data_IF_435109055762
#
_entry.id   IF_435109055762
#
_cell.length_a   1.000
_cell.length_b   1.000
_cell.length_c   1.000
_cell.angle_alpha   90.00
_cell.angle_beta   90.00
_cell.angle_gamma   90.00
#
_symmetry.space_group_name_H-M   'P 1'
#
loop_
_entity.id
_entity.type
_entity.pdbx_description
1 polymer ?
#
# COMPACT_ATOMS: atom_id res chain seq x y z
N UNK A 1 13.47 -3.01 -22.65
CA UNK A 1 13.53 -2.20 -22.07
C UNK A 1 12.16 -2.63 -20.69
N UNK A 2 12.84 -1.90 -19.48
CA UNK A 2 11.71 -2.68 -18.79
C UNK A 2 10.42 -2.14 -18.34
N UNK A 3 9.48 -2.81 -17.83
CA UNK A 3 8.01 -2.75 -18.31
C UNK A 3 7.79 -1.15 -17.21
N UNK A 4 6.82 -0.38 -17.42
CA UNK A 4 6.59 0.84 -16.90
C UNK A 4 5.83 -0.15 -15.58
N UNK A 5 5.84 0.49 -14.49
CA UNK A 5 5.55 0.14 -12.94
C UNK A 5 4.74 1.61 -12.07
N UNK A 6 3.83 1.24 -12.26
CA UNK A 6 3.44 2.11 -10.84
C UNK A 6 3.24 1.62 -9.56
N UNK A 7 3.66 2.58 -8.64
CA UNK A 7 3.38 2.13 -7.25
C UNK A 7 2.01 2.80 -6.47
N UNK A 8 1.75 2.07 -5.43
CA UNK A 8 0.14 2.22 -4.70
C UNK A 8 0.04 1.81 -3.43
N UNK A 9 0.10 2.90 -2.73
CA UNK A 9 0.65 2.59 -1.45
C UNK A 9 -1.56 3.17 -1.05
N UNK A 10 -1.85 1.62 -0.23
CA UNK A 10 -2.61 1.90 0.55
C UNK A 10 -2.78 2.64 2.05
N UNK A 11 -3.41 3.44 2.37
CA UNK A 11 -3.66 3.94 3.60
C UNK A 11 -5.22 4.21 3.98
N UNK A 12 -5.43 3.33 5.52
CA UNK A 12 -6.49 3.10 6.22
C UNK A 12 -6.21 4.19 7.19
N UNK A 13 -6.89 5.28 7.35
CA UNK A 13 -6.70 5.82 8.53
C UNK A 13 -8.15 5.84 9.36
N UNK A 14 -7.44 4.87 10.29
CA UNK A 14 -8.93 4.38 11.34
C UNK A 14 -8.85 5.82 12.52
N UNK A 15 -10.11 6.41 12.67
CA UNK A 15 -10.32 7.16 13.85
C UNK A 15 -9.73 6.08 15.62
N UNK A 16 -9.38 6.91 16.57
CA UNK A 16 -9.45 6.23 17.18
C UNK A 16 -10.60 5.15 18.63
N UNK A 17 -9.50 4.46 18.83
CA UNK A 17 -10.49 3.15 18.98
C UNK A 17 -10.61 1.69 18.29
N UNK A 18 -10.79 2.38 17.02
CA UNK A 18 -10.08 1.42 16.00
C UNK A 18 -9.23 0.89 15.48
N UNK A 19 -7.85 1.92 15.77
CA UNK A 19 -6.52 1.40 15.54
C UNK A 19 -5.94 0.25 16.07
N UNK A 20 -5.59 -0.59 15.32
CA UNK A 20 -4.75 -1.72 16.37
C UNK A 20 -5.42 -1.84 17.79
N UNK A 21 -5.74 -2.85 18.09
CA UNK A 21 -6.52 -2.43 19.51
C UNK A 21 -4.99 -3.08 20.11
N UNK A 22 -4.47 -4.23 20.04
CA UNK A 22 -3.12 -4.79 20.49
C UNK A 22 -2.30 -3.63 20.46
N UNK A 23 -2.06 -2.57 19.88
CA UNK A 23 -0.85 -1.54 19.73
C UNK A 23 -1.15 -0.37 20.53
N UNK A 24 -2.77 -0.41 20.46
CA UNK A 24 -3.06 0.64 21.50
C UNK A 24 -3.32 0.19 22.63
N UNK A 25 -3.84 -0.90 23.06
CA UNK A 25 -3.60 -1.11 24.39
C UNK A 25 -2.12 -1.67 25.01
N UNK A 26 -1.32 -1.66 24.20
CA UNK A 26 0.12 -2.11 24.89
C UNK A 26 1.17 -0.62 25.08
N UNK A 27 0.70 1.02 23.72
CA UNK A 27 1.25 1.83 24.05
C UNK A 27 -0.33 3.30 24.45
N UNK A 28 -0.63 2.81 24.31
CA UNK A 28 -1.91 3.82 24.74
C UNK A 28 -2.52 4.21 22.96
N UNK A 29 -3.66 5.24 22.93
CA UNK A 29 -4.34 5.40 21.70
C UNK A 29 -3.19 7.30 21.21
N UNK A 30 -3.07 7.66 21.98
CA UNK A 30 -2.30 8.77 20.93
C UNK A 30 -0.84 8.05 20.36
N UNK A 31 0.02 7.06 21.49
CA UNK A 31 1.02 6.73 20.87
C UNK A 31 0.77 6.26 19.58
N UNK A 32 -0.14 5.22 19.66
CA UNK A 32 -0.45 4.20 18.50
C UNK A 32 -0.59 5.28 17.31
N UNK A 33 -1.74 6.44 17.20
CA UNK A 33 -1.95 7.17 16.34
C UNK A 33 -0.30 8.08 16.12
N UNK A 34 0.33 8.40 16.91
CA UNK A 34 1.56 8.78 16.69
C UNK A 34 2.69 7.74 15.40
N UNK A 35 2.73 6.22 16.20
CA UNK A 35 3.00 5.73 15.18
C UNK A 35 2.66 5.37 14.06
N UNK A 36 1.37 5.16 13.83
CA UNK A 36 0.81 5.22 12.58
C UNK A 36 1.20 6.12 11.53
N UNK A 37 1.26 7.67 12.03
CA UNK A 37 1.86 8.40 11.53
C UNK A 37 3.46 8.46 10.69
N UNK A 38 3.94 8.15 11.52
CA UNK A 38 5.63 7.93 11.59
C UNK A 38 5.88 7.05 10.45
N UNK A 39 5.20 6.36 10.79
CA UNK A 39 4.89 4.44 9.35
C UNK A 39 4.61 5.10 8.21
N UNK A 40 3.78 5.60 8.45
CA UNK A 40 3.26 6.43 6.74
C UNK A 40 4.21 7.85 6.00
N UNK A 41 4.85 8.26 7.09
CA UNK A 41 5.85 9.11 6.81
C UNK A 41 6.66 8.41 6.19
N UNK A 42 7.36 7.65 6.78
CA UNK A 42 8.74 6.29 6.38
C UNK A 42 8.12 5.94 4.63
N UNK A 43 7.08 5.63 4.33
CA UNK A 43 6.40 4.86 3.31
C UNK A 43 6.19 5.66 2.27
N UNK A 44 5.93 7.28 2.48
CA UNK A 44 5.92 8.28 1.78
C UNK A 44 7.47 8.74 1.53
N UNK A 45 8.34 8.09 2.10
CA UNK A 45 9.77 8.55 1.94
C UNK A 45 10.89 7.61 1.36
N UNK A 46 10.16 6.31 0.69
CA UNK A 46 10.64 5.55 0.01
C UNK A 46 10.82 5.85 -1.30
N UNK A 47 11.85 5.62 -1.59
CA UNK A 47 12.82 5.63 -2.80
C UNK A 47 12.05 5.80 -4.33
N UNK A 48 12.25 6.82 -5.39
CA UNK A 48 11.26 6.77 -6.52
C UNK A 48 12.48 5.60 -7.25
N UNK A 49 11.82 4.83 -7.89
CA UNK A 49 12.99 3.82 -8.70
C UNK A 49 12.50 4.18 -10.16
N UNK A 50 12.32 5.04 -10.31
CA UNK A 50 11.52 5.21 -11.44
C UNK A 50 10.09 4.40 -12.09
N UNK A 51 9.81 4.92 -10.95
CA UNK A 51 8.18 4.27 -11.36
C UNK A 51 7.53 5.53 -11.94
N UNK A 52 6.65 4.91 -12.75
CA UNK A 52 5.70 5.55 -14.17
C UNK A 52 4.74 6.39 -13.43
N UNK A 53 4.07 6.38 -12.20
CA UNK A 53 3.49 6.37 -11.28
C UNK A 53 3.42 6.15 -9.58
N UNK A 54 3.18 7.11 -8.99
CA UNK A 54 3.21 7.00 -7.24
C UNK A 54 1.81 7.39 -6.94
N UNK A 55 1.08 6.75 -6.80
CA UNK A 55 0.37 6.98 -5.83
C UNK A 55 -0.49 6.69 -4.43
N UNK A 56 -0.70 7.65 -3.94
CA UNK A 56 -1.60 7.34 -3.03
C UNK A 56 -2.91 7.82 -2.66
N UNK A 57 -3.33 6.09 -1.61
CA UNK A 57 -4.72 5.79 -2.02
C UNK A 57 -5.46 5.99 -0.48
N UNK A 58 -6.06 6.86 -0.20
CA UNK A 58 -6.64 7.31 1.29
C UNK A 58 -7.79 6.47 1.68
N UNK A 59 -8.53 6.41 2.99
CA UNK A 59 -10.10 6.12 3.29
C UNK A 59 -10.90 7.21 3.45
N UNK A 60 -10.30 8.19 4.46
CA UNK A 60 -10.99 8.91 4.74
C UNK A 60 -10.16 10.37 4.99
N UNK A 61 -10.65 11.26 5.47
CA UNK A 61 -9.86 12.91 5.45
C UNK A 61 -8.47 12.42 6.20
N UNK A 62 -7.59 12.16 4.93
CA UNK A 62 -6.19 12.50 5.24
C UNK A 62 -5.92 13.84 5.96
N UNK A 63 -5.07 13.71 6.82
CA UNK A 63 -4.56 15.06 7.71
C UNK A 63 -3.91 16.06 6.43
N UNK A 64 -3.99 17.33 6.30
CA UNK A 64 -3.67 18.02 5.67
C UNK A 64 -1.97 18.51 5.25
N UNK A 65 -1.39 17.84 6.21
CA UNK A 65 -0.10 17.69 6.39
C UNK A 65 0.63 16.72 6.43
N UNK A 66 -0.04 15.96 5.98
CA UNK A 66 0.41 14.49 5.20
C UNK A 66 -0.16 14.56 3.64
N UNK A 67 -0.93 14.97 3.41
CA UNK A 67 -1.02 15.33 2.38
C UNK A 67 -0.18 16.65 1.49
N UNK A 68 0.66 17.83 2.05
CA UNK A 68 0.99 18.31 1.96
C UNK A 68 2.48 17.45 1.27
N UNK A 69 2.94 16.74 2.76
CA UNK A 69 3.98 16.06 2.35
C UNK A 69 3.95 14.71 1.14
N UNK A 70 3.21 14.36 1.02
CA UNK A 70 2.99 13.31 -0.20
C UNK A 70 3.10 14.02 -0.96
N UNK A 71 2.62 15.09 -1.40
CA UNK A 71 2.33 15.55 -2.68
C UNK A 71 4.16 16.79 -3.16
N UNK A 72 4.31 17.22 -1.82
CA UNK A 72 5.98 17.25 -1.63
C UNK A 72 7.35 16.39 -2.62
N UNK A 73 6.63 15.33 -2.12
CA UNK A 73 7.09 13.99 -2.38
C UNK A 73 7.16 13.36 -4.02
N UNK A 74 6.17 13.74 -4.40
CA UNK A 74 5.96 13.90 -5.81
C UNK A 74 4.85 12.28 -5.66
N UNK A 75 4.24 12.08 -4.96
CA UNK A 75 2.51 10.97 -4.91
C UNK A 75 1.93 12.00 -4.90
N UNK A 76 1.05 11.34 -6.32
CA UNK A 76 -0.61 11.97 -6.01
C UNK A 76 -1.71 11.36 -5.45
N UNK A 77 -2.45 11.99 -5.23
CA UNK A 77 -3.66 11.58 -4.19
C UNK A 77 -4.81 11.00 -4.53
N UNK A 78 -5.69 10.05 -4.38
CA UNK A 78 -6.24 9.48 -4.93
C UNK A 78 -7.36 8.81 -3.36
N UNK A 79 -8.80 9.46 -3.83
CA UNK A 79 -9.43 8.46 -2.32
C UNK A 79 -9.82 7.00 -3.17
N UNK A 80 -9.79 6.17 -2.28
CA UNK A 80 -10.10 4.43 -2.58
C UNK A 80 -11.34 4.38 -2.87
N UNK A 81 -11.98 3.22 -3.72
CA UNK A 81 -12.70 3.02 -4.40
C UNK A 81 -13.67 2.36 -3.12
N UNK A 82 -15.37 2.35 -3.45
CA UNK A 82 -15.88 1.41 -2.40
C UNK A 82 -15.65 0.14 -2.72
N UNK A 83 -16.29 -0.89 -1.24
CA UNK A 83 -15.85 -2.33 -1.61
C UNK A 83 -14.99 -2.53 -0.19
N UNK A 84 -15.29 -3.65 -0.11
CA UNK A 84 -14.31 -4.27 1.02
C UNK A 84 -12.45 -4.68 0.41
N UNK A 85 -11.54 -4.67 1.68
CA UNK A 85 -10.59 -4.76 1.10
C UNK A 85 -10.02 -5.48 -0.16
N UNK A 86 -10.51 -6.44 -0.54
CA UNK A 86 -10.21 -7.31 -1.85
C UNK A 86 -10.93 -6.70 -2.74
N UNK A 87 -11.82 -6.37 -3.02
CA UNK A 87 -12.40 -5.26 -4.22
C UNK A 87 -11.58 -3.88 -4.38
N UNK A 88 -11.45 -3.38 -3.32
CA UNK A 88 -10.20 -1.90 -3.53
C UNK A 88 -9.62 -2.36 -4.34
N UNK A 89 -8.67 -3.32 -3.53
CA UNK A 89 -6.97 -3.70 -4.00
C UNK A 89 -7.58 -4.07 -5.22
N UNK A 90 -8.29 -4.87 -5.99
CA UNK A 90 -8.49 -5.50 -7.34
C UNK A 90 -8.67 -4.29 -8.14
N UNK A 91 -9.59 -2.89 -7.91
CA UNK A 91 -9.88 -2.07 -8.22
C UNK A 91 -8.96 -1.34 -8.62
N UNK A 92 -8.03 -0.77 -7.99
CA UNK A 92 -6.46 -0.42 -7.87
C UNK A 92 -6.02 -0.77 -8.44
N UNK A 93 -5.58 -2.30 -8.31
CA UNK A 93 -4.74 -3.03 -9.19
C UNK A 93 -5.49 -2.85 -10.75
N UNK A 94 -6.42 -2.54 -11.52
CA UNK A 94 -6.71 -2.62 -12.69
C UNK A 94 -6.63 -1.00 -12.88
N UNK A 95 -7.00 0.20 -12.14
CA UNK A 95 -6.85 1.02 -12.76
C UNK A 95 -5.25 1.22 -13.11
N UNK A 96 -4.44 0.80 -12.04
CA UNK A 96 -2.99 1.28 -12.17
C UNK A 96 -2.02 0.15 -13.63
N UNK A 97 -2.83 -1.08 -14.13
CA UNK A 97 -2.65 -1.43 -15.02
C UNK A 97 -3.09 -1.20 -16.69
N UNK A 98 -4.09 -0.51 -16.42
CA UNK A 98 -4.54 0.81 -17.21
C UNK A 98 -3.62 1.69 -18.00
N UNK A 99 -2.36 2.11 -16.77
CA UNK A 99 -2.00 3.12 -17.32
C UNK A 99 -0.35 2.17 -17.38
N UNK A 100 0.28 0.93 -16.31
CA UNK A 100 1.35 0.79 -16.76
C UNK A 100 1.04 -0.94 -16.66
N UNK A 101 2.61 -1.21 -16.82
CA UNK A 101 2.42 -2.88 -17.52
C UNK A 101 2.69 -3.82 -15.96
N UNK A 102 3.05 -2.71 -15.22
CA UNK A 102 2.88 -4.06 -13.93
C UNK A 102 2.77 -2.74 -12.57
N UNK A 103 1.99 -3.31 -11.48
CA UNK A 103 1.64 -2.73 -10.61
C UNK A 103 2.11 -2.75 -8.94
N UNK A 104 2.92 -2.74 -8.05
CA UNK A 104 2.71 -2.90 -6.82
C UNK A 104 2.12 -2.08 -6.10
N UNK A 105 1.03 -2.86 -4.76
CA UNK A 105 0.19 -2.62 -4.23
C UNK A 105 0.97 -2.55 -2.43
N UNK A 106 1.23 -1.68 -1.79
CA UNK A 106 2.13 -2.07 -0.72
C UNK A 106 1.10 -1.32 0.74
N UNK A 107 1.47 -1.67 1.72
CA UNK A 107 0.99 -0.96 2.88
C UNK A 107 1.95 -0.34 3.30
N UNK A 108 1.53 1.05 3.90
CA UNK A 108 2.23 1.71 4.99
C UNK A 108 2.58 1.26 6.02
N UNK A 109 2.45 0.27 6.87
CA UNK A 109 2.59 -0.17 8.07
C UNK A 109 3.92 -1.15 8.66
N UNK A 110 4.19 -1.67 7.31
CA UNK A 110 5.24 -2.70 7.42
C UNK A 110 6.78 -1.72 7.34
N UNK A 111 7.56 -1.72 8.67
CA UNK A 111 8.74 -0.98 8.63
C UNK A 111 9.76 -1.71 7.59
N UNK A 112 9.93 -3.00 7.55
CA UNK A 112 10.49 -3.66 6.70
C UNK A 112 10.67 -3.75 4.87
N UNK A 113 9.73 -3.31 4.77
CA UNK A 113 9.49 -2.63 3.33
C UNK A 113 10.32 -1.39 3.08
N UNK A 114 11.68 -1.95 2.74
CA UNK A 114 12.17 -0.59 2.43
C UNK A 114 12.73 -0.84 0.44
N UNK A 115 13.76 0.37 0.03
CA UNK A 115 14.14 0.73 -1.15
C UNK A 115 14.44 -0.74 -1.84
N UNK A 116 15.51 -1.73 -0.85
CA UNK A 116 16.08 -2.70 -1.33
C UNK A 116 14.28 -3.83 -2.01
N UNK A 117 14.14 -3.98 -0.28
CA UNK A 117 12.89 -4.91 -0.92
C UNK A 117 11.54 -4.50 -2.07
N UNK A 118 11.78 -3.19 -2.51
CA UNK A 118 10.98 -2.75 -3.48
C UNK A 118 11.65 -3.08 -5.35
N UNK A 119 13.37 -2.80 -4.91
CA UNK A 119 13.87 -3.25 -5.57
C UNK A 119 13.70 -4.89 -6.25
N UNK A 120 13.63 -5.78 -4.74
CA UNK A 120 13.66 -7.21 -5.14
C UNK A 120 12.03 -7.43 -6.18
N UNK A 121 11.13 -6.83 -5.45
CA UNK A 121 10.03 -6.70 -6.01
C UNK A 121 9.95 -6.62 -7.57
N UNK A 122 10.34 -5.36 -8.06
CA UNK A 122 10.35 -5.14 -9.01
C UNK A 122 11.35 -5.92 -10.08
N UNK A 123 12.46 -6.33 -9.33
CA UNK A 123 13.20 -7.69 -10.37
C UNK A 123 12.49 -9.06 -10.63
N UNK A 124 11.61 -9.09 -9.57
CA UNK A 124 10.71 -10.64 -9.57
C UNK A 124 9.66 -9.95 -10.57
N UNK A 125 9.01 -8.80 -10.49
CA UNK A 125 7.92 -8.68 -11.69
C UNK A 125 8.20 -8.93 -13.02
N UNK A 126 9.59 -8.60 -13.19
CA UNK A 126 9.62 -8.63 -14.74
C UNK A 126 9.91 -10.31 -15.15
N UNK A 127 9.94 -11.03 -14.64
CA UNK A 127 10.00 -11.98 -14.54
C UNK A 127 8.53 -13.48 -14.34
N UNK A 128 7.99 -12.59 -13.33
CA UNK A 128 6.51 -13.33 -12.61
C UNK A 128 5.31 -12.51 -13.01
N UNK A 129 4.02 -13.07 -13.41
CA UNK A 129 3.07 -12.36 -13.33
C UNK A 129 2.20 -11.80 -11.94
N UNK A 130 2.56 -12.21 -10.87
CA UNK A 130 2.55 -12.19 -9.24
C UNK A 130 3.86 -12.60 -8.39
N UNK A 131 3.86 -11.15 -7.68
CA UNK A 131 4.60 -11.38 -6.36
C UNK A 131 3.80 -10.98 -4.96
N UNK A 132 4.51 -12.07 -4.25
CA UNK A 132 3.73 -11.82 -3.06
C UNK A 132 4.53 -10.90 -2.06
N UNK A 133 4.85 -10.02 -1.13
CA UNK A 133 5.36 -9.81 0.15
C UNK A 133 5.00 -10.52 1.36
N UNK A 134 5.14 -11.63 1.78
CA UNK A 134 4.43 -12.37 2.81
C UNK A 134 5.09 -11.67 4.88
N UNK A 135 3.53 -11.43 5.41
CA UNK A 135 3.99 -11.02 6.62
C UNK A 135 4.16 -12.57 7.39
N UNK A 136 4.79 -12.21 8.82
CA UNK A 136 5.01 -13.61 9.72
C UNK A 136 3.64 -14.35 9.86
N UNK A 137 2.49 -13.32 10.47
CA UNK A 137 1.33 -13.63 10.80
C UNK A 137 -0.22 -13.97 10.01
N UNK A 138 0.45 -14.01 8.55
CA UNK A 138 -0.63 -14.55 7.64
C UNK A 138 -0.62 -12.92 6.69
N UNK A 139 -1.14 -12.83 5.55
CA UNK A 139 -1.55 -11.74 4.94
C UNK A 139 -0.02 -11.65 4.38
N UNK A 140 0.29 -9.89 3.75
CA UNK A 140 1.22 -9.55 3.25
C UNK A 140 1.01 -7.93 3.02
N UNK A 141 2.26 -7.69 3.03
CA UNK A 141 3.07 -6.19 3.23
C UNK A 141 2.74 -5.62 1.58
N UNK A 142 3.22 -6.28 0.26
CA UNK A 142 3.10 -6.32 -0.48
C UNK A 142 2.26 -7.07 -1.74
N UNK A 143 1.73 -6.87 -2.67
CA UNK A 143 1.00 -7.78 -4.07
C UNK A 143 1.87 -7.08 -5.48
N UNK A 144 2.62 -7.52 -5.90
CA UNK A 144 2.41 -7.23 -7.22
C UNK A 144 2.01 -7.72 -8.59
N UNK A 145 1.35 -7.15 -9.51
CA UNK A 145 0.91 -7.88 -10.19
C UNK A 145 1.30 -7.79 -11.92
N UNK A 146 1.20 -8.20 -13.23
CA UNK A 146 1.25 -7.75 -14.27
C UNK A 146 -0.32 -8.20 -14.84
N UNK A 147 -1.06 -8.43 -14.27
CA UNK A 147 -2.74 -8.64 -14.85
C UNK A 147 -3.40 -8.49 -13.44
N UNK A 148 -4.39 -8.34 -13.70
CA UNK A 148 -5.55 -8.74 -12.38
C UNK A 148 -6.58 -10.02 -12.88
N UNK A 149 -6.46 -11.12 -11.94
CA UNK A 149 -7.29 -12.14 -11.65
C UNK A 149 -7.68 -12.17 -10.80
N UNK A 150 -9.43 -12.08 -10.99
CA UNK A 150 -10.65 -11.71 -9.97
C UNK A 150 -10.41 -13.17 -9.25
N UNK A 151 -10.38 -14.43 -9.05
CA UNK A 151 -9.70 -15.17 -8.33
C UNK A 151 -8.64 -15.08 -7.04
N UNK A 152 -7.90 -14.36 -7.65
CA UNK A 152 -7.04 -13.84 -6.62
C UNK A 152 -7.63 -12.54 -4.96
N UNK A 153 -8.69 -12.14 -5.36
CA UNK A 153 -9.40 -11.42 -4.30
C UNK A 153 -10.85 -12.08 -4.15
N UNK A 154 -11.56 -12.66 -4.57
CA UNK A 154 -12.54 -13.34 -4.59
C UNK A 154 -12.22 -14.35 -3.26
N UNK A 155 -13.42 -14.33 -2.41
CA UNK A 155 -13.48 -15.34 -1.14
C UNK A 155 -12.64 -15.14 -0.39
N UNK A 156 -11.30 -14.37 -0.32
CA UNK A 156 -10.56 -14.09 0.48
C UNK A 156 -10.68 -13.59 2.21
N UNK A 157 -10.38 -13.93 3.33
CA UNK A 157 -10.50 -13.49 4.40
C UNK A 157 -9.99 -12.55 4.67
N UNK A 158 -9.87 -11.23 3.94
CA UNK A 158 -9.49 -9.55 4.07
C UNK A 158 -9.61 -9.04 5.60
N UNK A 159 -8.66 -9.37 6.33
CA UNK A 159 -8.36 -8.56 7.71
C UNK A 159 -8.73 -9.69 8.85
N UNK A 160 -8.64 -10.70 8.75
CA UNK A 160 -8.61 -11.57 9.56
C UNK A 160 -7.61 -11.93 10.61
N UNK A 161 -7.99 -12.13 11.77
CA UNK A 161 -6.78 -11.90 12.71
C UNK A 161 -5.71 -13.18 12.64
#
# INVERSE_FOLDING_TARGET
>A
MSPTLSLHLMVRNLPPGQRRPKIAQAIGEESAGRLQRVLLERALRLPDRGFSARILWFDDDLDSDLQALAVALGWSLMSQPAGDPGERMRRIAALGLAESEAVLLIRHDCPVLDGDYLEAACTALGRHQAVLGPVERGGYALLGLTRVDPLLFESMPWGGD
#
